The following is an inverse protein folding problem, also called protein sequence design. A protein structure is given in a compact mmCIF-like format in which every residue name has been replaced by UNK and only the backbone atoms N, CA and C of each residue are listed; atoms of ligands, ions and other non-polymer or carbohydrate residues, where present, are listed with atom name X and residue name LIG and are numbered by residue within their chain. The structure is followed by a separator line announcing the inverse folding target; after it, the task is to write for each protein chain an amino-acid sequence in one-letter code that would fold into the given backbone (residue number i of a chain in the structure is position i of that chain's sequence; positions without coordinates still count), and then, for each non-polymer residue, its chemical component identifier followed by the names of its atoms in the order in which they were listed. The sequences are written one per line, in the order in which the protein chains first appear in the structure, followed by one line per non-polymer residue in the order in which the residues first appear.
data_IF_093113514189
#
_entry.id   IF_093113514189
#
_cell.length_a   1.000
_cell.length_b   1.000
_cell.length_c   1.000
_cell.angle_alpha   90.00
_cell.angle_beta   90.00
_cell.angle_gamma   90.00
#
_symmetry.space_group_name_H-M   'P 1'
#
loop_
_entity.id
_entity.type
_entity.pdbx_description
1 polymer ?
#
# COMPACT_ATOMS: atom_id res chain seq x y z
N UNK A 1 -9.61 -17.88 -7.79
CA UNK A 1 -8.27 -18.14 -7.30
C UNK A 1 -7.10 -17.54 -8.41
N UNK A 2 -7.44 -18.76 -9.60
CA UNK A 2 -6.16 -18.31 -10.50
C UNK A 2 -6.17 -17.14 -10.91
N UNK A 3 -7.45 -16.10 -11.43
CA UNK A 3 -6.75 -14.77 -11.91
C UNK A 3 -6.60 -13.81 -10.57
N UNK A 4 -6.45 -13.97 -9.10
CA UNK A 4 -5.92 -13.44 -8.14
C UNK A 4 -4.45 -13.56 -8.55
N UNK A 5 -3.70 -14.50 -9.16
CA UNK A 5 -2.42 -15.03 -9.34
C UNK A 5 -1.83 -14.74 -10.63
N UNK A 6 -2.83 -14.01 -11.77
CA UNK A 6 -2.21 -13.83 -12.84
C UNK A 6 -1.37 -12.42 -13.21
N UNK A 7 -0.51 -12.84 -13.96
CA UNK A 7 0.27 -11.92 -14.26
C UNK A 7 -0.90 -10.46 -15.46
N UNK A 8 -0.21 -9.17 -15.06
CA UNK A 8 -0.79 -7.94 -15.81
C UNK A 8 0.14 -7.57 -16.67
N UNK A 9 -0.02 -6.55 -17.60
CA UNK A 9 1.10 -5.82 -17.99
C UNK A 9 1.49 -4.61 -16.64
N UNK A 10 0.51 -4.70 -15.81
CA UNK A 10 1.10 -3.60 -14.54
C UNK A 10 1.30 -4.40 -13.51
N UNK A 11 1.07 -5.79 -13.12
CA UNK A 11 1.36 -6.74 -12.16
C UNK A 11 2.46 -7.46 -12.56
N UNK A 12 3.75 -6.97 -13.59
CA UNK A 12 4.42 -7.86 -14.10
C UNK A 12 5.47 -8.30 -13.38
N UNK A 13 4.91 -9.41 -12.35
CA UNK A 13 5.67 -9.90 -11.54
C UNK A 13 6.88 -10.99 -11.94
N UNK A 14 6.88 -11.56 -13.21
CA UNK A 14 7.19 -12.37 -14.11
C UNK A 14 9.04 -11.72 -14.34
N UNK A 15 8.76 -10.13 -14.29
CA UNK A 15 10.07 -9.13 -14.67
C UNK A 15 11.13 -9.62 -13.56
N UNK A 16 12.23 -9.73 -14.53
CA UNK A 16 13.67 -9.81 -13.45
C UNK A 16 14.14 -9.21 -12.20
N UNK A 17 13.90 -7.89 -12.43
CA UNK A 17 13.87 -7.22 -11.68
C UNK A 17 13.03 -7.25 -9.74
N UNK A 18 11.62 -7.78 -10.23
CA UNK A 18 11.03 -7.98 -8.93
C UNK A 18 11.05 -9.60 -8.57
N UNK A 19 11.45 -10.63 -9.35
CA UNK A 19 12.07 -11.85 -9.20
C UNK A 19 12.93 -11.74 -8.66
N UNK A 20 14.13 -10.89 -9.10
CA UNK A 20 15.17 -10.82 -8.19
C UNK A 20 15.38 -9.89 -6.65
N UNK A 21 14.19 -9.49 -6.19
CA UNK A 21 13.75 -9.00 -5.13
C UNK A 21 12.54 -10.03 -4.27
N UNK A 22 12.34 -10.34 -5.07
CA UNK A 22 11.48 -12.06 -4.10
C UNK A 22 12.87 -12.67 -3.52
N UNK A 23 13.95 -12.87 -4.62
CA UNK A 23 14.75 -14.04 -4.23
C UNK A 23 15.20 -13.53 -2.90
N UNK A 24 15.61 -12.22 -2.47
CA UNK A 24 16.35 -11.55 -2.11
C UNK A 24 15.29 -11.58 -0.11
N UNK A 25 13.79 -11.58 -0.23
CA UNK A 25 13.23 -11.92 0.88
C UNK A 25 13.22 -13.57 1.48
N UNK A 26 13.92 -14.35 0.83
CA UNK A 26 13.68 -16.14 0.56
C UNK A 26 12.99 -16.52 1.37
N UNK A 27 11.98 -15.86 -0.03
CA UNK A 27 10.49 -16.11 0.26
C UNK A 27 10.72 -17.76 0.44
N UNK A 28 11.23 -18.41 -0.20
CA UNK A 28 10.73 -19.80 -0.10
C UNK A 28 10.76 -20.56 1.19
N UNK A 29 11.37 -20.19 2.44
CA UNK A 29 11.55 -20.34 3.91
C UNK A 29 10.27 -19.71 4.89
N UNK A 30 9.90 -18.69 4.01
CA UNK A 30 8.57 -18.24 4.82
C UNK A 30 7.51 -18.84 4.41
N UNK A 31 6.27 -18.71 5.63
CA UNK A 31 4.78 -19.06 5.40
C UNK A 31 4.22 -18.04 5.20
N UNK A 32 2.88 -18.18 4.76
CA UNK A 32 2.21 -17.14 3.90
C UNK A 32 2.00 -15.40 4.87
N UNK A 33 1.88 -15.52 6.29
CA UNK A 33 1.89 -14.74 7.03
C UNK A 33 2.95 -13.71 6.88
N UNK A 34 4.37 -14.26 6.84
CA UNK A 34 5.54 -13.84 6.79
C UNK A 34 5.62 -13.11 5.62
N UNK A 35 5.24 -13.58 4.48
CA UNK A 35 5.52 -13.00 3.09
C UNK A 35 4.70 -12.47 2.77
N UNK A 36 3.42 -11.94 3.45
CA UNK A 36 2.85 -10.61 3.52
C UNK A 36 3.00 -9.75 4.06
N UNK A 37 4.03 -10.28 5.64
CA UNK A 37 4.76 -8.95 6.11
C UNK A 37 5.82 -8.72 5.50
N UNK A 38 6.40 -9.17 4.68
CA UNK A 38 7.95 -8.50 4.01
C UNK A 38 7.35 -7.92 2.99
N UNK A 39 6.35 -8.32 2.08
CA UNK A 39 6.05 -7.11 1.14
C UNK A 39 5.32 -6.01 1.15
N UNK A 40 4.40 -6.38 2.60
CA UNK A 40 3.90 -4.74 3.02
C UNK A 40 5.21 -3.77 3.82
N UNK A 41 5.87 -4.52 4.35
CA UNK A 41 6.63 -3.60 5.47
C UNK A 41 7.60 -2.99 4.07
N UNK A 42 8.59 -3.62 2.94
CA UNK A 42 9.16 -3.54 1.78
C UNK A 42 8.28 -2.13 0.89
N UNK A 43 7.21 -2.34 0.73
CA UNK A 43 6.81 -1.10 -0.18
C UNK A 43 5.95 -0.07 0.87
N UNK A 44 5.92 -0.48 2.25
CA UNK A 44 5.63 0.92 3.15
C UNK A 44 6.54 1.47 3.47
N UNK A 45 8.40 0.96 3.73
CA UNK A 45 9.22 1.88 4.50
C UNK A 45 10.38 2.15 3.53
N UNK A 46 10.63 1.26 2.09
CA UNK A 46 11.77 1.32 1.45
C UNK A 46 11.29 1.68 0.27
N UNK A 47 10.01 1.99 0.11
CA UNK A 47 9.33 2.87 -1.55
C UNK A 47 8.97 3.86 -0.78
N UNK A 48 9.26 5.42 -1.35
CA UNK A 48 8.97 6.43 -0.80
C UNK A 48 7.65 6.99 -0.90
N UNK A 49 6.94 7.96 -0.15
CA UNK A 49 5.98 8.36 -0.87
C UNK A 49 6.56 9.72 -2.15
N UNK A 50 5.69 9.37 -3.19
CA UNK A 50 5.44 9.94 -4.20
C UNK A 50 4.74 9.84 -5.16
N UNK A 51 4.87 11.06 -6.62
CA UNK A 51 3.90 11.25 -7.54
C UNK A 51 4.55 10.68 -8.90
N UNK A 52 4.25 9.19 -9.37
CA UNK A 52 4.70 9.09 -10.45
C UNK A 52 4.03 9.70 -11.61
N UNK A 53 4.09 9.31 -12.48
CA UNK A 53 3.71 10.10 -14.32
C UNK A 53 2.56 8.93 -14.53
N UNK A 54 2.08 8.46 -13.82
CA UNK A 54 0.76 7.92 -14.10
C UNK A 54 -0.07 6.38 -12.78
N UNK A 55 -0.94 6.41 -12.55
CA UNK A 55 -1.05 5.46 -12.19
C UNK A 55 -1.14 3.94 -12.38
N UNK A 56 -0.94 3.59 -14.11
CA UNK A 56 -1.23 3.08 -14.94
C UNK A 56 -0.05 2.10 -15.07
N UNK A 57 1.34 2.43 -13.96
CA UNK A 57 3.11 1.91 -14.45
C UNK A 57 3.15 1.06 -13.85
N UNK A 58 3.72 0.04 -14.44
CA UNK A 58 4.28 -1.59 -13.77
C UNK A 58 5.02 -1.20 -12.58
N UNK A 59 4.58 -2.54 -12.14
CA UNK A 59 5.22 -2.84 -10.82
C UNK A 59 6.48 -2.98 -10.76
N UNK A 60 7.45 -3.26 -11.48
CA UNK A 60 9.01 -3.32 -11.87
C UNK A 60 9.43 -1.90 -12.72
N UNK A 61 8.34 -0.80 -12.55
CA UNK A 61 8.56 0.41 -13.07
C UNK A 61 8.56 1.36 -12.09
N UNK A 62 7.69 1.15 -10.95
CA UNK A 62 7.77 1.78 -9.70
C UNK A 62 8.77 1.12 -8.43
N UNK A 63 9.33 0.13 -8.74
CA UNK A 63 10.39 -0.48 -8.08
C UNK A 63 11.87 0.23 -8.66
N UNK A 64 11.65 0.56 -9.75
CA UNK A 64 12.84 1.09 -10.34
C UNK A 64 12.93 2.99 -10.16
N UNK A 65 11.56 3.26 -9.49
CA UNK A 65 11.46 4.39 -9.39
C UNK A 65 11.67 4.88 -8.22
N UNK A 66 11.52 4.04 -7.06
CA UNK A 66 11.52 4.12 -5.91
C UNK A 66 10.55 4.74 -4.98
N UNK A 67 9.82 5.30 -5.71
CA UNK A 67 8.61 6.38 -4.67
C UNK A 67 7.43 5.73 -5.20
N UNK A 68 6.19 5.98 -4.64
CA UNK A 68 4.74 5.98 -5.49
C UNK A 68 4.26 6.51 -4.41
N UNK A 69 2.48 6.29 -5.07
CA UNK A 69 1.96 7.03 -4.50
C UNK A 69 0.76 5.54 -3.77
N UNK A 70 -0.54 5.63 -3.20
CA UNK A 70 -1.16 4.98 -2.82
C UNK A 70 -1.48 3.43 -4.47
N UNK A 71 -1.96 4.35 -5.60
CA UNK A 71 -2.47 3.01 -6.31
C UNK A 71 -1.17 2.25 -7.06
N UNK A 72 -0.07 3.61 -7.43
CA UNK A 72 1.26 2.68 -7.54
C UNK A 72 2.50 1.71 -6.51
N UNK A 73 2.18 2.17 -5.35
CA UNK A 73 2.82 1.39 -4.35
C UNK A 73 2.19 -0.08 -4.48
N UNK A 74 0.34 0.25 -4.56
CA UNK A 74 0.04 -0.99 -4.76
C UNK A 74 0.01 -1.98 -5.63
N UNK A 75 0.06 -1.42 -6.62
CA UNK A 75 0.59 -2.48 -8.03
C UNK A 75 2.00 -3.14 -7.75
N UNK A 76 3.04 -2.94 -7.07
CA UNK A 76 4.27 -3.06 -6.60
C UNK A 76 3.79 -4.05 -5.28
N UNK A 77 3.13 -3.63 -4.48
CA UNK A 77 2.59 -4.82 -3.45
C UNK A 77 2.07 -5.82 -4.11
N UNK A 78 0.91 -6.01 -4.66
CA UNK A 78 0.14 -6.85 -5.29
C UNK A 78 1.36 -8.06 -6.04
N UNK A 79 2.13 -7.37 -6.79
CA UNK A 79 2.80 -8.36 -7.81
C UNK A 79 3.83 -8.68 -6.68
N UNK A 80 4.51 -8.23 -5.64
CA UNK A 80 5.69 -9.08 -4.65
C UNK A 80 4.42 -10.20 -4.15
N UNK A 81 3.31 -10.16 -4.06
CA UNK A 81 2.75 -10.97 -3.07
C UNK A 81 2.47 -12.08 -4.49
N UNK A 82 2.07 -11.78 -5.44
CA UNK A 82 1.94 -12.65 -6.69
C UNK A 82 3.02 -13.63 -7.00
N UNK A 83 3.86 -13.30 -7.11
CA UNK A 83 5.32 -13.53 -6.89
C UNK A 83 5.63 -14.63 -5.70
N UNK A 84 4.73 -14.40 -5.04
CA UNK A 84 5.22 -15.29 -3.67
C UNK A 84 3.89 -15.98 -3.49
N UNK A 85 3.23 -16.37 -4.52
CA UNK A 85 1.82 -17.11 -4.93
C UNK A 85 1.08 -17.08 -3.68
N UNK A 86 0.48 -15.34 -3.11
CA UNK A 86 -0.09 -14.79 -2.33
C UNK A 86 -1.35 -14.69 -3.03
N UNK A 87 -2.44 -15.14 -3.39
CA UNK A 87 -3.55 -14.39 -4.26
C UNK A 87 -4.30 -12.95 -3.57
N UNK A 88 -3.80 -11.83 -4.18
CA UNK A 88 -4.36 -10.63 -4.42
C UNK A 88 -5.17 -10.04 -4.96
N UNK A 89 -6.17 -9.18 -4.60
CA UNK A 89 -7.62 -8.29 -5.56
C UNK A 89 -6.81 -7.04 -5.12
N UNK A 90 -6.97 -5.80 -5.96
CA UNK A 90 -7.60 -4.46 -5.88
C UNK A 90 -8.62 -3.93 -5.96
N UNK A 91 -9.27 -3.15 -4.75
CA UNK A 91 -10.45 -2.56 -5.16
C UNK A 91 -10.03 -0.78 -4.89
N UNK A 92 -10.73 -0.02 -5.59
CA UNK A 92 -10.75 1.43 -5.88
C UNK A 92 -12.29 1.65 -6.55
N UNK A 93 -11.52 3.01 -5.33
CA UNK A 93 -13.10 3.96 -5.85
C UNK A 93 -12.70 5.27 -5.65
N UNK A 94 -13.64 5.82 -6.19
CA UNK A 94 -13.04 7.75 -7.01
C UNK A 94 -14.04 8.30 -5.20
N UNK A 95 -13.13 9.10 -4.41
CA UNK A 95 -12.92 9.87 -3.85
C UNK A 95 -13.75 11.00 -4.56
N UNK A 96 -14.31 12.05 -3.64
CA UNK A 96 -14.15 13.38 -4.18
C UNK A 96 -13.01 14.00 -3.42
N UNK A 97 -12.47 14.90 -4.23
CA UNK A 97 -11.46 15.53 -3.63
C UNK A 97 -11.21 16.35 -2.44
N UNK A 98 -12.43 16.80 -2.03
CA UNK A 98 -13.02 17.62 -0.72
C UNK A 98 -13.09 16.67 0.54
N UNK A 99 -12.50 15.33 0.37
CA UNK A 99 -11.69 14.38 1.65
C UNK A 99 -10.56 14.69 1.87
N UNK A 100 -9.60 15.19 0.98
CA UNK A 100 -8.17 15.77 0.96
C UNK A 100 -7.62 16.95 1.70
N UNK A 101 -9.16 17.52 2.02
CA UNK A 101 -8.77 19.29 2.26
C UNK A 101 -8.18 18.98 4.25
N UNK A 102 -6.21 19.54 3.75
CA UNK A 102 -5.43 19.43 4.67
C UNK A 102 -4.47 18.35 4.82
N UNK A 103 -4.70 17.38 4.01
CA UNK A 103 -3.45 16.65 3.45
C UNK A 103 -2.21 17.20 2.33
N UNK A 104 -2.51 18.33 1.53
CA UNK A 104 -2.09 19.24 0.75
C UNK A 104 -2.54 20.85 1.10
N UNK A 105 -1.11 21.41 0.79
CA UNK A 105 -1.60 23.04 1.32
C UNK A 105 -2.42 23.47 0.28
N UNK A 106 -3.29 24.89 0.66
CA UNK A 106 -4.62 25.03 0.14
C UNK A 106 -3.71 25.87 -1.45
N UNK A 107 -2.80 26.50 -1.61
CA UNK A 107 -2.42 26.92 -2.54
C UNK A 107 -1.88 26.29 -3.86
N UNK A 108 -1.42 24.57 -4.02
CA UNK A 108 -1.90 23.66 -4.16
C UNK A 108 -3.12 23.25 -4.49
N UNK A 109 -4.15 23.33 -3.84
CA UNK A 109 -5.36 22.32 -3.72
C UNK A 109 -5.73 22.76 -5.44
N UNK A 110 -5.75 23.85 -5.66
CA UNK A 110 -6.91 24.03 -6.97
C UNK A 110 -5.93 23.17 -7.89
N UNK A 111 -4.76 22.57 -8.13
CA UNK A 111 -4.19 21.57 -8.78
C UNK A 111 -4.69 20.88 -9.01
N UNK A 112 -5.38 19.97 -7.88
CA UNK A 112 -5.73 18.55 -7.61
C UNK A 112 -6.49 17.74 -8.40
N UNK A 113 -6.61 16.88 -9.05
CA UNK A 113 -8.00 16.18 -9.69
C UNK A 113 -9.29 16.44 -9.14
N UNK A 114 -10.43 16.54 -9.46
CA UNK A 114 -11.67 16.43 -8.86
C UNK A 114 -12.11 15.46 -7.85
N UNK A 115 -11.73 14.31 -8.61
CA UNK A 115 -11.66 13.26 -7.96
C UNK A 115 -9.97 12.52 -7.87
N UNK A 116 -10.25 11.66 -6.75
CA UNK A 116 -9.26 11.02 -6.46
C UNK A 116 -9.21 9.09 -6.19
N UNK A 117 -8.63 8.43 -6.51
CA UNK A 117 -8.68 6.95 -6.53
C UNK A 117 -8.00 6.87 -4.96
N UNK A 118 -8.86 6.41 -4.54
CA UNK A 118 -8.56 5.36 -3.32
C UNK A 118 -8.51 4.05 -3.38
N UNK A 119 -7.53 3.65 -3.14
CA UNK A 119 -7.13 2.04 -3.01
C UNK A 119 -7.13 1.27 -2.47
N UNK A 120 -7.22 -0.26 -2.10
CA UNK A 120 -6.55 -0.35 -0.90
C UNK A 120 -6.36 -2.22 -1.81
N UNK A 121 -5.63 -3.06 -1.15
CA UNK A 121 -4.78 -4.25 -1.44
C UNK A 121 -6.28 -5.58 -0.63
N UNK A 122 -6.29 -6.22 -0.84
CA UNK A 122 -6.62 -7.18 -0.49
C UNK A 122 -5.89 -8.96 -0.59
N UNK A 123 -5.72 -9.45 0.25
CA UNK A 123 -4.87 -10.25 0.37
C UNK A 123 -6.00 -11.61 0.63
N UNK A 124 -5.71 -12.89 -0.03
CA UNK A 124 -6.59 -14.17 0.52
C UNK A 124 -5.67 -15.03 1.67
N UNK A 125 -5.86 -14.55 3.08
CA UNK A 125 -4.74 -15.42 3.80
C UNK A 125 -6.40 -15.92 4.90
N UNK A 126 -5.82 -17.50 5.12
CA UNK A 126 -6.59 -17.91 6.44
C UNK A 126 -8.51 -18.02 6.18
N UNK A 127 -8.59 -18.20 4.50
CA UNK A 127 -9.56 -18.89 4.21
C UNK A 127 -10.55 -17.47 4.25
N UNK A 128 -10.08 -16.33 4.21
CA UNK A 128 -10.69 -15.22 4.29
C UNK A 128 -9.96 -14.29 3.51
N UNK A 129 -10.79 -13.17 3.07
CA UNK A 129 -9.79 -11.61 2.13
C UNK A 129 -9.64 -10.73 3.52
N UNK A 130 -8.72 -10.38 3.44
CA UNK A 130 -7.92 -9.47 4.55
C UNK A 130 -7.88 -8.08 3.82
N UNK A 131 -8.00 -6.69 4.50
CA UNK A 131 -7.59 -5.61 4.07
C UNK A 131 -6.14 -5.04 4.25
N UNK A 132 -5.46 -4.98 2.96
CA UNK A 132 -4.10 -4.14 3.35
C UNK A 132 -3.96 -2.49 2.83
N UNK A 133 -4.26 -2.23 4.16
CA UNK A 133 -4.94 -0.44 3.95
C UNK A 133 -3.31 -0.69 5.03
N UNK A 134 -3.19 1.47 4.92
CA UNK A 134 -2.33 1.91 5.58
C UNK A 134 -0.42 1.92 5.24
N UNK A 135 -0.32 1.66 4.13
CA UNK A 135 1.17 1.16 3.46
C UNK A 135 1.67 2.81 2.73
N UNK A 136 0.89 3.87 3.29
CA UNK A 136 0.80 5.20 2.82
C UNK A 136 1.51 5.95 4.29
N UNK A 137 1.51 5.22 5.19
CA UNK A 137 1.60 5.98 6.65
C UNK A 137 2.58 5.81 6.87
N UNK A 138 4.15 6.59 6.79
CA UNK A 138 5.65 6.16 7.01
C UNK A 138 5.74 5.95 8.58
N UNK A 139 6.55 5.44 9.00
CA UNK A 139 6.57 5.53 10.57
C UNK A 139 7.01 6.90 11.51
N UNK A 140 7.47 8.05 10.58
CA UNK A 140 7.57 9.45 10.63
C UNK A 140 6.82 10.32 10.57
N UNK A 141 5.87 10.16 9.96
CA UNK A 141 4.04 11.21 9.90
C UNK A 141 3.40 9.91 11.41
N UNK A 142 3.46 8.62 11.35
CA UNK A 142 2.49 8.51 12.35
C UNK A 142 2.97 8.74 13.34
N UNK A 143 4.61 8.36 13.97
CA UNK A 143 4.67 8.59 14.92
C UNK A 143 4.52 10.43 15.44
N UNK A 144 4.32 11.14 15.06
CA UNK A 144 4.10 12.50 14.76
C UNK A 144 2.71 12.67 15.27
N UNK A 145 1.83 11.91 14.83
CA UNK A 145 0.33 11.52 15.18
C UNK A 145 0.06 10.93 16.48
N UNK A 146 0.51 10.25 16.51
CA UNK A 146 0.41 9.47 18.15
C UNK A 146 1.18 10.28 19.10
N UNK A 147 2.24 10.75 18.67
CA UNK A 147 2.59 11.87 20.02
C UNK A 147 1.54 12.89 20.40
N UNK A 148 1.21 13.69 19.36
CA UNK A 148 -0.24 14.81 19.54
C UNK A 148 -1.06 14.22 19.83
N UNK A 149 -1.82 12.81 19.81
CA UNK A 149 -2.77 12.70 20.45
C UNK A 149 -2.59 10.97 21.20
N UNK A 150 -1.25 10.94 21.64
CA UNK A 150 -0.76 10.10 22.73
C UNK A 150 -2.30 9.48 23.65
N UNK A 151 -2.97 10.14 24.07
CA UNK A 151 -4.54 10.21 25.04
C UNK A 151 -5.58 9.03 24.28
N UNK A 152 -5.46 9.46 22.57
CA UNK A 152 -6.26 8.59 22.45
C UNK A 152 -6.64 7.29 21.95
N UNK A 153 -7.55 6.42 22.23
CA UNK A 153 -7.98 5.08 22.16
C UNK A 153 -8.04 5.23 20.18
N UNK A 154 -8.41 5.78 19.73
CA UNK A 154 -9.04 5.74 18.43
C UNK A 154 -8.84 7.06 17.94
N UNK A 155 -8.55 7.27 16.85
CA UNK A 155 -8.28 8.36 15.88
C UNK A 155 -8.76 8.61 14.56
N UNK A 156 -9.18 9.70 14.21
CA UNK A 156 -9.63 9.91 12.77
C UNK A 156 -9.79 11.68 12.44
N UNK A 157 -8.31 11.50 11.53
CA UNK A 157 -7.39 13.31 11.07
C UNK A 157 -6.66 12.92 10.08
N UNK A 158 -6.42 13.81 9.53
CA UNK A 158 -5.02 14.07 8.91
C UNK A 158 -4.96 13.06 7.86
N UNK A 159 -5.82 12.04 7.01
CA UNK A 159 -5.37 11.38 6.89
C UNK A 159 -5.54 9.63 7.13
N UNK A 160 -5.16 9.34 8.27
CA UNK A 160 -5.18 8.80 9.81
C UNK A 160 -6.28 8.47 10.16
N UNK A 161 -6.75 6.82 10.06
CA UNK A 161 -7.87 6.29 10.79
C UNK A 161 -7.48 5.22 11.75
N UNK A 162 -7.87 4.87 12.65
CA UNK A 162 -7.94 3.71 13.87
C UNK A 162 -8.67 3.21 14.53
N UNK A 163 -9.56 1.65 14.29
CA UNK A 163 -10.83 1.55 14.93
C UNK A 163 -10.34 1.29 16.41
N UNK A 164 -9.35 0.44 16.70
CA UNK A 164 -9.66 0.13 18.06
C UNK A 164 -7.73 0.21 18.86
N UNK A 165 -6.70 0.69 18.23
CA UNK A 165 -5.38 1.41 18.88
C UNK A 165 -4.48 2.48 17.99
N UNK A 166 -4.18 3.32 18.36
CA UNK A 166 -3.61 4.36 17.68
C UNK A 166 -1.53 4.13 17.91
N UNK A 167 -1.75 3.84 19.28
CA UNK A 167 -0.44 2.93 19.57
C UNK A 167 0.54 2.44 18.97
N UNK A 168 -0.23 1.54 18.12
CA UNK A 168 -0.08 0.51 16.47
C UNK A 168 0.00 0.83 15.37
N UNK A 169 0.92 0.93 14.23
CA UNK A 169 1.00 1.19 12.95
C UNK A 169 -0.81 0.22 12.64
N UNK A 170 -1.31 0.89 11.54
CA UNK A 170 -2.45 -0.11 11.06
C UNK A 170 -1.34 -1.18 10.17
N UNK A 171 -1.74 -2.38 10.91
CA UNK A 171 -1.07 -3.15 10.64
C UNK A 171 -2.47 -4.31 10.87
N UNK A 172 -3.12 -5.07 10.08
CA UNK A 172 -3.78 -5.44 9.66
C UNK A 172 -5.37 -4.81 10.32
N UNK A 173 -6.05 -4.52 9.57
CA UNK A 173 -7.53 -4.14 9.78
C UNK A 173 -7.95 -5.47 9.73
N UNK A 174 -8.55 -6.17 11.46
CA UNK A 174 -9.00 -7.09 11.51
C UNK A 174 -10.81 -6.37 11.09
#
# INVERSE_FOLDING_TARGET
MKQYLAETNILDFSDPAIQKLVSQFDSKHLNEYEKIGIAYQFVKDDIQFGYNKSDAISASEVLKDGYGQCNTKGNLLMALLRAMDIPCRFHGFTIERSLQKGAIPNYLFWLAPEYIIHSWVEVYFDNRWINLEGFILDNSYLSVIQDLFSDASSFCGYGAATNHDLANSPTFAQ
#
